data_IF_594586883429
#
_entry.id   IF_594586883429
#
_cell.length_a   1.000
_cell.length_b   1.000
_cell.length_c   1.000
_cell.angle_alpha   90.00
_cell.angle_beta   90.00
_cell.angle_gamma   90.00
#
_symmetry.space_group_name_H-M   'P 1'
#
loop_
_entity.id
_entity.type
_entity.pdbx_description
1 polymer ?
#
# COMPACT_ATOMS: atom_id res chain seq x y z
N UNK A 1 -25.36 -42.86 1.22
CA UNK A 1 -23.81 -42.14 0.51
C UNK A 1 -24.31 -41.04 -0.64
N UNK A 2 -25.50 -39.73 -0.28
CA UNK A 2 -26.09 -38.84 -0.64
C UNK A 2 -25.91 -37.55 -0.10
N UNK A 3 -26.54 -37.45 0.74
CA UNK A 3 -27.08 -35.65 1.52
C UNK A 3 -25.31 -35.24 2.21
N UNK A 4 -24.58 -36.19 3.20
CA UNK A 4 -23.52 -35.44 3.13
C UNK A 4 -22.34 -34.70 2.29
N UNK A 5 -22.47 -35.93 1.42
CA UNK A 5 -21.66 -35.59 0.33
C UNK A 5 -21.98 -34.59 -0.88
N UNK A 6 -22.81 -34.57 -0.98
CA UNK A 6 -23.67 -33.53 -1.61
C UNK A 6 -23.66 -32.17 -0.88
N UNK A 7 -23.79 -32.19 0.50
CA UNK A 7 -23.49 -30.90 1.28
C UNK A 7 -22.00 -30.58 1.42
N UNK A 8 -21.09 -31.38 1.39
CA UNK A 8 -19.87 -31.09 1.82
C UNK A 8 -19.37 -30.82 0.29
N UNK A 9 -19.71 -30.83 -0.96
CA UNK A 9 -19.46 -31.11 -1.98
C UNK A 9 -19.91 -29.48 -2.39
N UNK A 10 -21.39 -28.96 -1.62
CA UNK A 10 -21.63 -27.72 -2.04
C UNK A 10 -21.00 -27.05 -1.15
N UNK A 11 -20.38 -26.97 0.10
CA UNK A 11 -19.27 -26.20 0.90
C UNK A 11 -18.12 -26.04 0.36
N UNK A 12 -17.54 -27.14 -0.23
CA UNK A 12 -16.30 -27.17 -0.60
C UNK A 12 -16.30 -26.15 -2.24
N UNK A 13 -17.09 -26.23 -2.97
CA UNK A 13 -17.55 -25.24 -3.67
C UNK A 13 -17.75 -23.83 -3.89
N UNK A 14 -18.67 -23.43 -2.79
CA UNK A 14 -19.02 -22.52 -2.24
C UNK A 14 -17.69 -21.57 -1.69
N UNK A 15 -16.41 -22.82 -0.94
CA UNK A 15 -15.25 -22.22 -0.62
C UNK A 15 -14.17 -21.53 -1.54
N UNK A 16 -14.33 -22.70 -2.32
CA UNK A 16 -13.19 -23.02 -3.82
C UNK A 16 -13.66 -21.60 -4.96
N UNK A 17 -15.16 -21.45 -5.24
CA UNK A 17 -15.72 -20.78 -6.43
C UNK A 17 -15.65 -19.10 -5.97
N UNK A 18 -16.10 -18.85 -4.37
CA UNK A 18 -16.19 -17.38 -3.93
C UNK A 18 -15.09 -16.70 -3.63
N UNK A 19 -14.25 -17.75 -2.13
CA UNK A 19 -13.49 -16.95 -1.55
C UNK A 19 -12.55 -16.45 -1.93
N UNK A 20 -11.74 -17.55 -2.97
CA UNK A 20 -9.89 -16.97 -3.19
C UNK A 20 -10.33 -16.00 -4.37
N UNK A 21 -11.09 -15.43 -4.91
CA UNK A 21 -11.42 -14.41 -6.18
C UNK A 21 -11.65 -13.11 -5.69
N UNK A 22 -12.21 -12.99 -4.19
CA UNK A 22 -12.62 -11.76 -3.31
C UNK A 22 -11.23 -11.34 -2.36
N UNK A 23 -10.60 -13.01 -1.90
CA UNK A 23 -9.75 -12.36 -1.33
C UNK A 23 -7.98 -11.95 -1.71
N UNK A 24 -8.17 -12.75 -3.13
CA UNK A 24 -6.96 -12.04 -3.99
C UNK A 24 -7.35 -10.56 -4.45
N UNK A 25 -8.58 -10.22 -4.88
CA UNK A 25 -8.43 -8.67 -4.71
C UNK A 25 -8.74 -7.71 -3.91
N UNK A 26 -8.98 -8.37 -2.83
CA UNK A 26 -8.79 -8.05 -1.81
C UNK A 26 -7.03 -7.44 -1.11
N UNK A 27 -6.44 -8.57 -1.52
CA UNK A 27 -5.35 -8.47 -1.20
C UNK A 27 -4.35 -7.77 -2.08
N UNK A 28 -4.54 -7.69 -3.03
CA UNK A 28 -4.26 -6.75 -4.34
C UNK A 28 -4.82 -5.12 -4.22
N UNK A 29 -5.71 -4.86 -3.53
CA UNK A 29 -6.05 -3.47 -3.31
C UNK A 29 -5.11 -3.05 -2.00
N UNK A 30 -5.31 -3.98 -1.52
CA UNK A 30 -4.60 -3.86 0.04
C UNK A 30 -2.66 -3.34 0.25
N UNK A 31 -2.03 -4.30 -1.47
CA UNK A 31 -0.99 -3.91 -1.81
C UNK A 31 -1.12 -2.78 -1.89
N UNK A 32 -1.94 -1.99 -3.64
CA UNK A 32 -1.76 -1.13 -3.61
C UNK A 32 -1.94 0.07 -2.75
N UNK A 33 -3.04 0.05 -1.72
CA UNK A 33 -3.21 0.85 -0.72
C UNK A 33 -1.31 0.94 0.18
N UNK A 34 -1.30 -0.26 0.81
CA UNK A 34 0.70 -0.25 1.58
C UNK A 34 1.38 0.57 0.54
N UNK A 35 1.10 0.09 -0.99
CA UNK A 35 2.65 0.98 -1.71
C UNK A 35 2.53 2.53 -2.16
N UNK A 36 0.98 3.12 -2.04
CA UNK A 36 0.09 4.40 -1.97
C UNK A 36 0.70 4.88 -0.74
N UNK A 37 1.00 4.70 0.92
CA UNK A 37 0.79 4.83 1.75
C UNK A 37 2.49 4.91 2.09
N UNK A 38 3.30 3.53 1.57
CA UNK A 38 4.50 3.92 1.82
C UNK A 38 5.37 5.50 0.42
N UNK A 39 4.61 5.28 -0.32
CA UNK A 39 4.87 6.51 -1.09
C UNK A 39 4.59 7.95 -0.26
N UNK A 40 3.29 8.17 0.40
CA UNK A 40 3.12 8.82 1.12
C UNK A 40 3.95 9.01 2.46
N UNK A 41 4.23 8.35 3.07
CA UNK A 41 4.48 8.16 4.49
C UNK A 41 6.27 8.94 3.97
N UNK A 42 6.75 8.38 2.74
CA UNK A 42 8.24 9.30 2.64
C UNK A 42 8.18 10.82 1.95
N UNK A 43 7.16 10.97 1.48
CA UNK A 43 6.76 12.48 0.91
C UNK A 43 6.90 13.10 2.23
N UNK A 44 6.41 12.60 3.13
CA UNK A 44 5.87 13.49 4.51
C UNK A 44 7.09 13.54 5.32
N UNK A 45 7.71 12.88 5.60
CA UNK A 45 9.30 12.32 6.45
C UNK A 45 10.10 13.76 5.70
N UNK A 46 10.35 13.64 4.53
CA UNK A 46 11.03 14.78 3.65
C UNK A 46 10.44 16.36 3.48
N UNK A 47 9.32 15.82 4.21
CA UNK A 47 8.08 17.31 4.05
C UNK A 47 8.67 17.86 5.51
N UNK A 48 8.73 16.70 6.50
CA UNK A 48 8.88 17.25 7.94
C UNK A 48 10.40 17.89 8.09
N UNK A 49 11.35 17.33 7.62
CA UNK A 49 12.61 17.57 7.32
C UNK A 49 12.99 18.99 6.87
N UNK A 50 12.54 19.42 5.45
CA UNK A 50 12.10 20.39 4.94
C UNK A 50 11.93 21.48 6.05
N UNK A 51 10.82 21.42 6.95
CA UNK A 51 9.87 22.23 7.94
C UNK A 51 10.83 22.02 8.80
N UNK A 52 11.32 21.12 9.81
CA UNK A 52 12.34 21.64 10.24
C UNK A 52 13.89 22.26 10.39
N UNK A 53 14.50 22.21 9.00
CA UNK A 53 15.47 23.25 8.56
C UNK A 53 14.57 24.81 8.88
N UNK A 54 13.73 24.84 8.07
CA UNK A 54 13.01 25.99 7.79
C UNK A 54 12.88 26.79 9.20
N UNK A 55 12.69 25.98 10.17
CA UNK A 55 11.96 26.41 11.57
C UNK A 55 13.24 26.91 12.52
N UNK A 56 13.82 26.01 12.20
CA UNK A 56 15.64 26.71 12.72
C UNK A 56 16.61 27.37 11.81
N UNK A 57 16.25 28.22 10.59
CA UNK A 57 16.70 28.84 9.65
C UNK A 57 17.27 28.25 8.81
N UNK A 58 17.90 27.26 8.91
CA UNK A 58 19.05 26.96 8.24
C UNK A 58 18.59 25.53 6.87
N UNK A 59 17.49 25.94 6.35
CA UNK A 59 16.73 25.66 5.37
C UNK A 59 17.74 26.71 4.00
N UNK A 60 18.67 26.00 3.62
CA UNK A 60 18.77 26.70 1.77
C UNK A 60 18.64 25.91 0.62
N UNK A 61 18.63 26.33 -0.44
CA UNK A 61 18.52 26.32 -1.52
C UNK A 61 18.73 24.57 -1.95
N UNK A 62 20.07 24.54 -1.70
CA UNK A 62 21.16 23.12 -2.05
C UNK A 62 19.97 21.54 -1.13
N UNK A 63 19.15 22.22 -0.09
CA UNK A 63 18.65 20.95 0.22
C UNK A 63 16.90 21.10 -0.24
N UNK A 64 16.19 22.14 -1.01
CA UNK A 64 15.77 21.61 -2.03
C UNK A 64 15.90 21.24 -3.01
N UNK A 65 17.12 21.21 -3.74
CA UNK A 65 17.92 20.25 -4.65
C UNK A 65 17.51 18.76 -4.43
N UNK A 66 18.51 18.50 -3.07
CA UNK A 66 18.80 17.27 -2.90
C UNK A 66 17.44 16.40 -3.01
N UNK A 67 16.35 17.13 -2.18
CA UNK A 67 14.81 16.54 -2.39
C UNK A 67 14.48 16.36 -3.75
N UNK A 68 14.28 17.41 -4.21
CA UNK A 68 13.82 16.93 -5.67
C UNK A 68 14.31 15.99 -6.69
N UNK A 69 15.66 15.79 -6.60
CA UNK A 69 16.37 14.64 -7.05
C UNK A 69 15.57 13.19 -6.29
N UNK A 70 15.18 12.77 -5.16
CA UNK A 70 14.49 12.09 -4.57
C UNK A 70 12.93 11.61 -5.18
N UNK A 71 12.81 12.81 -5.92
CA UNK A 71 11.23 12.53 -6.59
C UNK A 71 11.26 12.43 -8.30
N UNK A 72 12.37 12.03 -8.81
CA UNK A 72 12.50 11.53 -10.33
C UNK A 72 12.38 10.15 -9.88
N UNK A 73 11.08 9.81 -10.91
CA UNK A 73 10.66 8.20 -11.34
C UNK A 73 11.75 7.90 -11.80
N UNK A 74 12.24 6.26 -11.88
CA UNK A 74 13.07 5.81 -12.48
C UNK A 74 12.59 5.56 -13.81
#
# INVERSE_FOLDING_TARGET
>A
VSSLSSLESNRLGYEVGVRINIDVLNAENQVYVTRRDLAKARFNTLLAQLKLKAAVGSLAESDLERINSLFEAP
#
